data_IF_779177915486
#
_entry.id   IF_779177915486
#
_cell.length_a   1.000
_cell.length_b   1.000
_cell.length_c   1.000
_cell.angle_alpha   90.00
_cell.angle_beta   90.00
_cell.angle_gamma   90.00
#
_symmetry.space_group_name_H-M   'P 1'
#
loop_
_entity.id
_entity.type
_entity.pdbx_description
1 polymer ?
#
# COMPACT_ATOMS: atom_id res chain seq x y z
N UNK A 1 -49.75 -4.23 -19.68
CA UNK A 1 -49.54 -3.24 -19.21
C UNK A 1 -48.84 -3.01 -17.84
N UNK A 2 -47.47 -3.72 -18.44
CA UNK A 2 -46.38 -4.44 -17.32
C UNK A 2 -45.15 -3.27 -17.62
N UNK A 3 -45.10 -2.40 -18.36
CA UNK A 3 -43.97 -1.62 -19.36
C UNK A 3 -43.39 -0.44 -18.87
N UNK A 4 -44.64 0.43 -18.14
CA UNK A 4 -44.82 1.82 -17.55
C UNK A 4 -43.93 2.08 -16.51
N UNK A 5 -44.66 0.80 -15.30
CA UNK A 5 -43.89 0.80 -14.06
C UNK A 5 -42.46 0.74 -13.99
N UNK A 6 -42.37 -0.37 -14.80
CA UNK A 6 -40.27 -0.55 -14.63
C UNK A 6 -39.72 0.39 -15.28
N UNK A 7 -40.07 1.01 -15.97
CA UNK A 7 -39.62 2.43 -16.48
C UNK A 7 -39.15 3.70 -15.33
N UNK A 8 -40.22 3.96 -14.62
CA UNK A 8 -40.77 4.02 -13.73
C UNK A 8 -39.64 4.65 -12.57
N UNK A 9 -39.98 2.82 -11.84
CA UNK A 9 -39.11 2.46 -11.07
C UNK A 9 -37.11 2.41 -11.28
N UNK A 10 -36.72 2.43 -12.93
CA UNK A 10 -35.81 2.37 -13.26
C UNK A 10 -35.31 3.69 -12.91
N UNK A 11 -35.86 4.58 -13.64
CA UNK A 11 -35.29 5.96 -13.54
C UNK A 11 -35.47 6.46 -12.03
N UNK A 12 -36.69 6.53 -11.09
CA UNK A 12 -35.88 6.54 -9.47
C UNK A 12 -34.91 5.96 -8.83
N UNK A 13 -34.66 4.61 -9.44
CA UNK A 13 -33.31 4.68 -8.86
C UNK A 13 -32.01 5.01 -9.29
N UNK A 14 -32.29 5.48 -11.04
CA UNK A 14 -30.85 6.52 -11.39
C UNK A 14 -30.86 7.69 -10.30
N UNK A 15 -32.02 8.12 -10.61
CA UNK A 15 -31.90 9.83 -9.92
C UNK A 15 -31.42 9.46 -8.39
N UNK A 16 -31.86 8.32 -7.32
CA UNK A 16 -31.30 8.15 -6.23
C UNK A 16 -29.63 7.86 -6.46
N UNK A 17 -29.22 6.96 -6.89
CA UNK A 17 -27.54 6.81 -7.22
C UNK A 17 -26.77 7.94 -7.48
N UNK A 18 -27.60 8.82 -8.13
CA UNK A 18 -27.25 9.83 -9.03
C UNK A 18 -26.85 11.06 -7.60
N UNK A 19 -27.83 11.42 -7.14
CA UNK A 19 -27.76 11.65 -5.51
C UNK A 19 -26.94 11.17 -4.71
N UNK A 20 -26.91 10.47 -4.36
CA UNK A 20 -26.46 9.49 -3.27
C UNK A 20 -24.50 9.73 -3.84
N UNK A 21 -24.01 9.72 -5.02
CA UNK A 21 -23.22 9.96 -5.78
C UNK A 21 -22.70 10.67 -5.40
N UNK A 22 -23.52 12.01 -5.82
CA UNK A 22 -23.07 13.57 -5.93
C UNK A 22 -22.63 14.36 -4.39
N UNK A 23 -23.69 13.22 -3.13
CA UNK A 23 -23.46 13.61 -1.71
C UNK A 23 -21.87 13.01 -1.20
N UNK A 24 -21.89 12.08 -1.51
CA UNK A 24 -20.57 11.06 -1.02
C UNK A 24 -19.05 12.18 -2.15
N UNK A 25 -19.21 12.27 -3.04
CA UNK A 25 -18.09 13.14 -3.82
C UNK A 25 -18.28 14.99 -2.90
N UNK A 26 -18.99 15.26 -2.49
CA UNK A 26 -19.06 16.55 -1.58
C UNK A 26 -18.62 16.29 -0.78
N UNK A 27 -18.69 15.53 0.50
CA UNK A 27 -18.45 14.81 1.45
C UNK A 27 -16.75 14.54 1.58
N UNK A 28 -16.76 13.91 0.46
CA UNK A 28 -15.10 13.69 0.24
C UNK A 28 -14.25 14.61 0.04
N UNK A 29 -14.75 15.59 -0.77
CA UNK A 29 -14.04 16.73 -0.87
C UNK A 29 -13.80 17.54 0.14
N UNK A 30 -14.96 17.42 1.13
CA UNK A 30 -14.39 18.33 2.45
C UNK A 30 -13.64 17.44 3.48
N UNK A 31 -12.91 16.29 3.17
CA UNK A 31 -12.25 15.34 3.69
C UNK A 31 -13.02 13.98 5.24
N UNK A 32 -14.34 14.18 4.86
CA UNK A 32 -15.02 13.31 5.39
C UNK A 32 -14.67 11.74 4.92
N UNK A 33 -13.93 11.22 5.68
CA UNK A 33 -13.85 9.44 5.43
C UNK A 33 -14.47 8.69 5.24
N UNK A 34 -15.46 8.76 5.97
CA UNK A 34 -16.88 8.10 6.53
C UNK A 34 -17.52 8.08 4.88
N UNK A 35 -17.73 8.94 4.43
CA UNK A 35 -18.05 8.46 2.75
C UNK A 35 -17.53 7.53 1.88
N UNK A 36 -16.14 7.20 2.49
CA UNK A 36 -15.59 5.79 2.32
C UNK A 36 -16.45 4.64 2.24
N UNK A 37 -16.72 4.66 3.92
CA UNK A 37 -17.49 3.89 4.37
C UNK A 37 -19.22 3.28 3.47
N UNK A 38 -19.40 4.71 3.44
CA UNK A 38 -21.04 4.65 3.10
C UNK A 38 -20.95 4.27 1.35
N UNK A 39 -19.94 4.69 0.64
CA UNK A 39 -19.48 4.41 -0.67
C UNK A 39 -19.10 2.22 -1.16
N UNK A 40 -18.34 2.14 0.31
CA UNK A 40 -18.49 1.07 0.38
C UNK A 40 -19.54 -0.13 0.30
N UNK A 41 -20.47 0.43 1.70
CA UNK A 41 -21.99 -0.12 1.62
C UNK A 41 -22.53 -0.51 0.37
N UNK A 42 -22.82 0.82 -0.41
CA UNK A 42 -23.50 1.00 -1.54
C UNK A 42 -22.98 0.01 -2.75
N UNK A 43 -21.61 -0.96 -2.28
CA UNK A 43 -21.53 -2.62 -2.98
C UNK A 43 -20.94 -1.79 -4.75
N UNK A 44 -20.98 -0.22 -5.00
CA UNK A 44 -20.39 0.16 -6.13
C UNK A 44 -19.12 0.76 -6.46
N UNK A 45 -17.88 -0.37 -6.92
CA UNK A 45 -16.59 -0.01 -6.51
C UNK A 45 -15.99 1.44 -7.65
N UNK A 46 -17.02 1.62 -8.62
CA UNK A 46 -16.97 2.98 -9.32
C UNK A 46 -16.46 4.12 -7.85
N UNK A 47 -18.21 3.96 -7.63
CA UNK A 47 -18.71 5.00 -6.40
C UNK A 47 -17.39 5.19 -5.90
N UNK A 48 -16.91 4.36 -5.40
CA UNK A 48 -16.01 3.81 -4.17
C UNK A 48 -14.67 4.19 -4.15
N UNK A 49 -14.20 4.04 -5.95
CA UNK A 49 -12.65 4.37 -6.19
C UNK A 49 -12.57 6.33 -6.50
N UNK A 50 -13.98 6.70 -7.29
CA UNK A 50 -14.12 8.38 -7.16
C UNK A 50 -14.40 8.92 -5.79
N UNK A 51 -14.39 8.23 -4.82
CA UNK A 51 -14.74 8.65 -3.09
C UNK A 51 -13.47 9.05 -2.73
N UNK A 52 -12.62 7.54 -3.32
CA UNK A 52 -11.39 7.68 -2.61
C UNK A 52 -10.42 8.90 -3.43
N UNK A 53 -10.34 8.38 -4.48
CA UNK A 53 -9.70 9.36 -5.29
C UNK A 53 -10.03 11.21 -5.17
N UNK A 54 -11.24 11.16 -4.76
CA UNK A 54 -11.43 12.79 -4.09
C UNK A 54 -11.10 12.91 -2.41
N UNK A 55 -11.02 12.18 -2.02
CA UNK A 55 -10.37 12.44 -0.79
C UNK A 55 -8.88 12.50 -0.72
N UNK A 56 -8.17 11.32 -1.49
CA UNK A 56 -6.68 11.68 -1.90
C UNK A 56 -6.52 13.45 -2.56
N UNK A 57 -7.07 13.68 -3.30
CA UNK A 57 -6.75 14.92 -3.89
C UNK A 57 -7.28 15.69 -2.39
N UNK A 58 -8.40 16.05 -1.86
CA UNK A 58 -8.58 16.54 -0.50
C UNK A 58 -7.28 16.88 0.69
N UNK A 59 -6.87 15.57 0.59
CA UNK A 59 -5.94 15.68 2.28
C UNK A 59 -4.50 15.59 1.70
N UNK A 60 -3.88 15.78 0.41
CA UNK A 60 -2.70 15.61 -0.47
C UNK A 60 -1.79 17.20 0.64
N UNK A 61 -3.24 18.02 0.18
CA UNK A 61 -2.11 19.68 1.03
C UNK A 61 -2.46 19.47 2.00
N UNK A 62 -3.19 18.64 2.99
CA UNK A 62 -3.19 18.88 4.44
C UNK A 62 -2.00 17.82 4.98
N UNK A 63 -1.27 19.08 6.43
CA UNK A 63 -0.75 18.32 6.86
C UNK A 63 -1.32 17.37 7.80
N UNK A 64 -0.55 15.89 7.34
CA UNK A 64 -1.17 14.65 7.88
C UNK A 64 -2.21 14.04 7.71
N UNK A 65 -2.93 14.56 6.73
CA UNK A 65 -4.03 13.84 5.94
C UNK A 65 -3.94 12.74 5.23
N UNK A 66 -3.03 12.91 4.57
CA UNK A 66 -2.42 11.73 4.11
C UNK A 66 -2.23 10.31 4.83
N UNK A 67 -1.50 10.03 5.59
CA UNK A 67 -1.21 9.60 6.87
C UNK A 67 -2.47 8.93 7.80
N UNK A 68 -4.03 10.32 7.74
CA UNK A 68 -4.58 10.25 8.74
C UNK A 68 -5.81 8.85 7.47
N UNK A 69 -5.93 9.08 6.62
CA UNK A 69 -6.74 8.24 5.79
C UNK A 69 -5.83 6.88 5.36
N UNK A 70 -4.47 6.95 5.32
CA UNK A 70 -4.44 5.76 5.02
C UNK A 70 -3.85 4.73 5.87
N UNK A 71 -3.71 5.32 7.57
CA UNK A 71 -4.20 5.00 8.42
C UNK A 71 -5.58 4.30 9.25
N UNK A 72 -6.50 4.90 8.24
CA UNK A 72 -8.02 4.51 8.66
C UNK A 72 -8.08 3.48 7.35
N UNK A 73 -7.76 3.41 6.02
CA UNK A 73 -8.14 2.27 5.23
C UNK A 73 -6.97 1.07 6.03
N UNK A 74 -6.07 1.00 6.74
CA UNK A 74 -5.44 0.19 6.86
C UNK A 74 -6.04 -0.73 8.00
N UNK A 75 -6.40 0.40 9.10
CA UNK A 75 -7.28 -0.64 10.22
C UNK A 75 -9.13 -1.13 9.81
N UNK A 76 -9.21 -0.44 9.01
CA UNK A 76 -10.56 -1.12 8.38
C UNK A 76 -10.34 -1.91 7.54
N UNK A 77 -9.43 -3.86 7.42
CA UNK A 77 -9.41 -4.45 6.44
C UNK A 77 -10.33 -4.76 5.22
N UNK A 78 -11.19 -4.49 5.35
CA UNK A 78 -11.98 -4.70 4.39
C UNK A 78 -12.42 -3.25 3.66
N UNK A 79 -11.61 -2.22 3.69
CA UNK A 79 -11.37 -1.35 2.57
C UNK A 79 -10.19 -1.45 2.07
N UNK A 80 -10.44 -1.34 0.55
CA UNK A 80 -8.91 -1.20 -0.28
C UNK A 80 -8.81 0.45 -0.56
N UNK A 81 -7.57 -0.01 -0.96
CA UNK A 81 -6.90 1.31 -1.30
C UNK A 81 -7.00 1.58 -2.83
N UNK A 82 -6.55 2.71 -3.35
CA UNK A 82 -6.29 3.21 -4.51
C UNK A 82 -4.59 3.04 -5.11
N UNK A 83 -4.09 2.41 -5.73
CA UNK A 83 -2.39 2.86 -6.71
C UNK A 83 -2.18 4.47 -6.64
N UNK A 84 -3.08 5.25 -6.60
CA UNK A 84 -2.79 6.95 -6.07
C UNK A 84 -2.39 7.12 -5.14
N UNK A 85 -3.40 6.55 -4.20
CA UNK A 85 -2.99 6.68 -2.71
C UNK A 85 -1.39 6.31 -2.07
N UNK A 86 -1.17 5.23 -2.71
CA UNK A 86 0.02 3.73 -2.27
C UNK A 86 1.07 5.15 -3.01
N UNK A 87 0.72 5.46 -4.10
CA UNK A 87 2.16 6.94 -5.07
C UNK A 87 2.46 7.55 -4.51
N UNK A 88 1.49 8.45 -3.99
CA UNK A 88 1.04 9.93 -3.43
C UNK A 88 1.97 9.57 -1.83
N UNK A 89 1.98 8.75 -0.90
CA UNK A 89 2.30 7.90 0.12
C UNK A 89 3.78 7.81 -0.62
N UNK A 90 4.30 7.43 -1.10
CA UNK A 90 5.29 6.53 -1.42
C UNK A 90 6.43 7.64 -1.94
N UNK A 91 5.96 8.60 -2.72
CA UNK A 91 6.56 10.16 -2.89
C UNK A 91 6.87 11.11 -1.45
N UNK A 92 5.87 11.07 -0.62
CA UNK A 92 6.11 11.45 0.62
C UNK A 92 7.17 11.08 1.64
N UNK A 93 6.76 9.17 1.54
CA UNK A 93 8.01 8.86 2.31
C UNK A 93 9.39 8.70 1.62
N UNK A 94 9.38 8.89 0.38
CA UNK A 94 10.83 8.95 -0.08
C UNK A 94 11.47 10.20 0.13
N UNK A 95 10.91 11.46 0.75
CA UNK A 95 11.76 12.38 1.11
C UNK A 95 12.25 12.34 2.66
N UNK A 96 11.57 11.80 3.18
CA UNK A 96 12.06 11.28 4.43
C UNK A 96 11.51 10.23 5.09
N UNK A 97 12.75 9.35 4.49
CA UNK A 97 12.34 7.50 4.83
C UNK A 97 12.22 7.42 6.53
N UNK A 98 11.19 6.68 7.36
CA UNK A 98 11.22 6.26 8.45
C UNK A 98 11.06 4.87 8.01
N UNK A 99 11.93 3.97 9.05
CA UNK A 99 11.36 2.67 9.40
C UNK A 99 9.63 2.59 9.72
N UNK A 100 8.96 3.13 10.72
CA UNK A 100 7.96 3.13 10.99
C UNK A 100 6.80 3.38 10.31
N UNK A 101 7.17 4.18 8.82
CA UNK A 101 5.97 4.10 8.38
C UNK A 101 6.49 2.97 7.00
N UNK A 102 6.97 2.13 7.41
CA UNK A 102 6.99 0.87 6.21
C UNK A 102 6.32 0.05 6.19
N UNK A 103 5.38 -0.05 7.14
CA UNK A 103 4.38 -1.75 7.50
C UNK A 103 3.04 -0.74 7.35
N UNK A 104 2.86 -0.19 7.32
CA UNK A 104 1.44 1.25 6.34
C UNK A 104 1.88 1.82 5.34
N UNK A 105 2.92 1.50 4.65
CA UNK A 105 3.50 2.05 3.38
C UNK A 105 2.74 0.94 2.44
N UNK A 106 3.44 -0.52 2.83
CA UNK A 106 3.56 -1.64 2.26
C UNK A 106 2.03 -2.35 2.50
N UNK A 107 1.14 -2.07 3.56
CA UNK A 107 -0.37 -2.57 3.13
C UNK A 107 -0.89 -1.64 2.59
N UNK A 108 -0.82 0.00 2.62
CA UNK A 108 -1.70 0.60 1.60
C UNK A 108 -1.25 0.29 -0.03
N UNK A 109 0.04 0.02 -0.53
CA UNK A 109 0.30 -0.47 -1.54
C UNK A 109 -0.28 -2.12 -1.80
N UNK A 110 -0.58 -3.07 -0.94
CA UNK A 110 -1.33 -4.00 -1.12
C UNK A 110 -2.67 -4.14 -0.88
N UNK A 111 -3.19 -3.40 0.07
CA UNK A 111 -4.64 -3.17 -0.22
C UNK A 111 -5.26 -2.29 -1.46
N UNK A 112 -3.97 -1.77 -2.07
CA UNK A 112 -4.68 -1.24 -4.22
C UNK A 112 -4.79 -1.95 -4.99
N UNK A 113 -4.82 -3.81 -4.55
CA UNK A 113 -4.81 -4.22 -5.68
C UNK A 113 -4.34 -4.48 -6.72
N UNK A 114 -3.16 -3.30 -7.18
CA UNK A 114 -2.21 -3.41 -8.33
C UNK A 114 -0.94 -4.08 -7.53
N UNK A 115 -0.64 -5.27 -8.56
CA UNK A 115 0.68 -5.69 -8.52
C UNK A 115 1.89 -4.87 -9.02
N UNK A 116 1.71 -4.14 -10.25
CA UNK A 116 2.80 -3.07 -10.07
C UNK A 116 2.98 -1.97 -9.13
N UNK A 117 2.11 -1.50 -8.53
CA UNK A 117 2.36 -0.53 -7.63
C UNK A 117 2.96 -0.76 -6.18
N UNK A 118 2.15 -2.05 -5.80
CA UNK A 118 3.08 -2.96 -4.61
C UNK A 118 4.82 -3.79 -5.42
N UNK A 119 5.01 -3.37 -6.22
CA UNK A 119 6.17 -4.17 -6.49
C UNK A 119 6.57 -2.65 -6.59
N UNK A 120 6.37 -1.88 -7.02
CA UNK A 120 7.30 -0.17 -7.23
C UNK A 120 7.67 0.26 -5.40
N UNK A 121 6.91 -0.22 -4.73
CA UNK A 121 6.88 0.58 -3.49
C UNK A 121 7.93 -0.32 -2.91
N UNK A 122 7.65 -2.19 -2.92
CA UNK A 122 9.01 -2.78 -2.24
C UNK A 122 10.16 -2.73 -2.77
N UNK A 123 10.21 -2.42 -3.92
CA UNK A 123 11.32 -2.41 -4.63
C UNK A 123 12.52 -0.79 -4.00
N UNK A 124 11.27 0.53 -3.95
CA UNK A 124 12.02 1.54 -3.34
C UNK A 124 12.37 1.27 -1.86
N UNK A 125 11.52 0.82 -0.88
CA UNK A 125 11.50 0.05 -0.08
C UNK A 125 13.26 -0.24 0.36
N UNK A 126 12.83 -1.17 -0.70
CA UNK A 126 14.21 -2.26 -0.34
C UNK A 126 15.76 -1.67 -0.73
N UNK A 127 15.38 -0.65 -1.95
CA UNK A 127 16.76 0.28 -2.06
C UNK A 127 16.73 1.13 -1.37
N UNK A 128 16.34 1.75 -0.88
CA UNK A 128 16.23 2.87 0.55
C UNK A 128 17.15 1.94 1.76
N UNK A 129 16.29 0.86 2.16
CA UNK A 129 17.29 -0.14 2.73
C UNK A 129 18.48 -0.37 2.68
N UNK A 130 18.38 -0.85 1.61
CA UNK A 130 20.42 -1.19 1.23
C UNK A 130 21.48 -0.20 0.64
N UNK A 131 20.68 1.45 0.73
CA UNK A 131 21.39 2.52 0.86
C UNK A 131 22.27 2.57 2.62
N UNK A 132 21.19 2.05 3.45
CA UNK A 132 21.41 2.27 5.14
C UNK A 132 21.08 3.15 5.52
N UNK A 133 19.39 3.75 5.18
CA UNK A 133 18.55 4.98 5.24
C UNK A 133 17.93 4.45 6.38
N UNK A 134 17.29 2.94 6.63
CA UNK A 134 16.54 2.19 7.74
C UNK A 134 17.41 1.27 8.39
N UNK A 135 18.28 1.90 9.16
CA UNK A 135 19.04 1.48 9.94
C UNK A 135 18.32 0.46 11.07
N UNK A 136 17.17 0.63 11.63
CA UNK A 136 16.37 -0.12 12.25
C UNK A 136 15.50 -1.09 12.12
N UNK A 137 15.56 -1.15 10.71
CA UNK A 137 14.85 -2.35 10.21
C UNK A 137 15.98 -3.20 9.82
N UNK A 138 15.82 -4.66 10.17
CA UNK A 138 16.77 -5.95 9.82
C UNK A 138 16.55 -6.52 8.19
N UNK A 139 17.23 -7.05 7.90
CA UNK A 139 16.85 -7.79 6.69
C UNK A 139 15.93 -8.85 7.16
N UNK A 140 15.58 -9.54 7.95
CA UNK A 140 14.71 -10.54 8.56
C UNK A 140 13.50 -10.20 8.71
N UNK A 141 13.15 -8.59 9.15
CA UNK A 141 12.18 -7.75 9.93
C UNK A 141 11.90 -7.54 7.90
N UNK A 142 12.29 -7.01 7.40
CA UNK A 142 12.13 -6.42 6.08
C UNK A 142 11.17 -7.54 5.12
N UNK A 143 12.14 -9.08 4.69
CA UNK A 143 11.75 -10.07 4.74
C UNK A 143 10.06 -10.66 5.03
N UNK A 144 9.88 -10.50 6.43
CA UNK A 144 8.40 -10.64 6.79
C UNK A 144 7.75 -9.95 6.68
N UNK A 145 8.34 -8.76 6.23
CA UNK A 145 7.15 -7.02 6.26
C UNK A 145 6.57 -7.56 4.94
N UNK A 146 7.57 -7.58 3.90
CA UNK A 146 7.10 -7.83 1.79
C UNK A 146 5.98 -9.27 2.04
N UNK A 147 6.77 -10.34 2.77
CA UNK A 147 5.84 -11.65 3.01
C UNK A 147 4.43 -11.24 3.18
N UNK A 148 4.40 -11.07 4.44
CA UNK A 148 2.84 -10.81 5.33
C UNK A 148 2.34 -9.78 4.36
N UNK A 149 2.60 -8.72 3.81
CA UNK A 149 2.08 -7.78 3.25
C UNK A 149 1.39 -8.14 1.40
N UNK A 150 2.30 -9.08 0.92
CA UNK A 150 1.87 -10.03 -0.49
C UNK A 150 0.53 -10.37 0.02
N UNK A 151 0.19 -11.32 0.91
CA UNK A 151 -0.72 -11.96 0.99
C UNK A 151 -2.00 -11.55 1.58
N UNK A 152 -2.17 -10.08 1.37
CA UNK A 152 -3.37 -9.04 1.33
C UNK A 152 -3.81 -8.47 0.15
N UNK A 153 -3.11 -8.33 -1.35
CA UNK A 153 -3.19 -8.71 -2.71
C UNK A 153 -4.21 -9.37 -2.61
N UNK A 154 -4.90 -9.19 -3.49
CA UNK A 154 -6.46 -9.72 -4.50
C UNK A 154 -5.67 -11.03 -5.16
N UNK A 155 -6.42 -11.84 -4.87
CA UNK A 155 -6.07 -13.00 -5.25
C UNK A 155 -6.05 -12.95 -7.04
N UNK A 156 -6.88 -12.15 -7.87
CA UNK A 156 -6.62 -11.68 -9.17
C UNK A 156 -5.43 -11.02 -9.46
N UNK A 157 -4.59 -10.22 -8.77
CA UNK A 157 -3.56 -8.91 -8.61
C UNK A 157 -2.14 -10.09 -8.70
N UNK A 158 -2.39 -10.98 -7.52
CA UNK A 158 -1.36 -12.44 -7.49
C UNK A 158 -1.09 -13.11 -9.09
N UNK A 159 -2.50 -13.85 -9.51
CA UNK A 159 -2.11 -14.28 -10.47
C UNK A 159 -1.84 -13.86 -11.71
N UNK A 160 -2.15 -12.30 -12.02
CA UNK A 160 -2.40 -11.84 -12.91
C UNK A 160 -0.82 -12.03 -13.63
N UNK A 161 -0.05 -11.61 -14.67
CA UNK A 161 0.96 -11.26 -15.50
C UNK A 161 1.87 -10.51 -14.70
N UNK A 162 1.38 -9.47 -14.27
CA UNK A 162 2.49 -8.47 -13.38
C UNK A 162 2.37 -8.92 -12.32
N UNK A 163 1.45 -9.74 -11.47
CA UNK A 163 1.44 -10.49 -10.07
C UNK A 163 3.10 -12.01 -10.19
N UNK A 164 2.94 -12.62 -11.85
CA UNK A 164 4.46 -13.16 -11.74
C UNK A 164 5.77 -12.45 -11.42
N UNK A 165 5.45 -11.31 -12.36
CA UNK A 165 6.66 -10.17 -12.33
C UNK A 165 6.71 -9.88 -10.74
N UNK A 166 5.95 -9.60 -10.38
CA UNK A 166 5.83 -9.31 -8.97
C UNK A 166 6.69 -10.62 -7.49
N UNK A 167 6.26 -11.34 -8.11
CA UNK A 167 6.77 -12.83 -7.28
C UNK A 167 7.90 -13.16 -7.74
N UNK A 168 8.76 -13.13 -8.99
CA UNK A 168 9.91 -13.16 -9.03
C UNK A 168 10.72 -12.09 -8.17
N UNK A 169 10.39 -10.65 -8.73
CA UNK A 169 10.83 -9.67 -8.21
C UNK A 169 11.15 -9.86 -6.18
N UNK A 170 10.30 -10.09 -5.70
CA UNK A 170 10.02 -10.87 -4.29
C UNK A 170 11.00 -12.33 -4.30
N UNK A 171 11.70 -13.00 -5.14
CA UNK A 171 11.98 -14.06 -4.55
C UNK A 171 13.61 -13.53 -5.20
N UNK A 172 13.66 -12.83 -5.76
CA UNK A 172 15.49 -12.06 -5.74
C UNK A 172 15.62 -11.19 -4.66
N UNK A 173 14.94 -10.18 -4.57
CA UNK A 173 14.91 -9.53 -3.15
C UNK A 173 15.06 -10.18 -1.89
N UNK A 174 14.49 -11.55 -1.54
CA UNK A 174 14.47 -12.31 -0.54
C UNK A 174 16.06 -12.81 -0.60
N UNK A 175 16.57 -13.29 -1.68
CA UNK A 175 17.65 -13.72 -1.72
C UNK A 175 19.29 -12.92 -1.63
N UNK A 176 18.74 -11.00 -2.05
CA UNK A 176 19.72 -10.70 -1.75
C UNK A 176 19.41 -10.00 -0.20
N UNK A 177 18.47 -10.16 1.05
CA UNK A 177 18.01 -9.73 2.31
C UNK A 177 18.60 -10.94 2.97
N UNK A 178 18.76 -12.16 2.60
CA UNK A 178 19.49 -13.45 3.38
C UNK A 178 20.80 -13.29 2.80
N UNK A 179 21.48 -12.93 2.25
CA UNK A 179 22.87 -12.74 1.87
C UNK A 179 23.62 -11.83 2.94
N UNK A 180 22.75 -10.62 2.72
CA UNK A 180 22.76 -9.42 3.98
C UNK A 180 22.74 -10.06 5.49
N UNK A 181 21.60 -10.84 5.90
CA UNK A 181 21.60 -11.32 7.43
C UNK A 181 22.75 -12.07 7.49
N UNK A 182 23.37 -12.72 6.55
CA UNK A 182 24.83 -13.55 7.00
C UNK A 182 25.90 -12.65 7.04
N UNK A 183 25.71 -11.67 6.78
CA UNK A 183 27.15 -10.76 7.09
C UNK A 183 26.78 -10.35 8.26
N UNK A 184 25.86 -9.93 8.35
CA UNK A 184 25.97 -9.35 10.00
C UNK A 184 25.85 -10.29 10.89
N UNK A 185 25.43 -11.66 10.36
CA UNK A 185 25.89 -12.70 11.95
C UNK A 185 27.19 -13.55 11.97
N UNK A 186 27.71 -12.44 10.50
CA UNK A 186 29.04 -13.19 10.94
C UNK A 186 30.32 -11.93 11.41
N UNK A 187 30.43 -11.40 12.67
CA UNK A 187 31.34 -10.70 12.86
C UNK A 187 33.00 -11.01 12.44
N UNK A 188 33.73 -9.92 11.87
CA UNK A 188 35.17 -10.12 11.13
C UNK A 188 35.58 -11.11 12.10
N UNK A 189 36.26 -12.11 12.01
CA UNK A 189 36.84 -13.04 12.79
C UNK A 189 38.42 -12.46 13.40
N UNK A 190 38.27 -11.50 14.46
CA UNK A 190 39.52 -11.39 15.20
C UNK A 190 40.20 -12.23 15.64
N UNK A 191 40.88 -12.74 14.62
CA UNK A 191 41.91 -13.98 15.40
C UNK A 191 42.73 -14.76 14.33
N UNK A 192 43.66 -13.76 13.70
CA UNK A 192 44.68 -13.83 13.12
C UNK A 192 46.03 -13.20 12.59
N UNK A 193 46.09 -12.51 14.12
CA UNK A 193 47.56 -11.65 14.27
C UNK A 193 48.24 -11.80 15.48
N UNK A 194 48.31 -12.53 16.12
CA UNK A 194 49.20 -13.17 17.52
C UNK A 194 49.81 -14.28 17.33
N UNK A 195 50.89 -14.33 17.03
CA UNK A 195 52.21 -15.27 16.68
C UNK A 195 53.33 -15.42 16.01
N UNK A 196 54.29 -14.03 16.00
CA UNK A 196 55.22 -14.24 15.25
C UNK A 196 56.37 -13.45 16.42
N UNK A 197 56.97 -12.87 17.33
CA UNK A 197 57.48 -12.14 17.59
C UNK A 197 58.33 -12.88 18.88
N UNK A 198 59.02 -13.81 18.88
CA UNK A 198 59.93 -14.55 19.86
C UNK A 198 60.99 -14.83 18.82
N UNK A 199 61.98 -13.72 18.80
CA UNK A 199 63.84 -14.16 18.47
C UNK A 199 64.14 -12.53 18.88
#
# INVERSE_FOLDING_TARGET
MYDGDKAVEAETARRAAELLRASLLERAAEGDTEALLDAHAAGNTSLYREVLDALVRCVTDEKGGLRALSGFIARRGELRSSPALAEVLLEEWGCEPTSSDVPELLRVAALSDDAATFRAVVENVFEVWDEGRLPELSAAELDALFKGEYWLLSSDARRSGTGFVLNRTLAELRRRLQESARRDDHPPSAGADREKASH
#
